data_IF_082342018515
#
_entry.id   IF_082342018515
#
_cell.length_a   1.000
_cell.length_b   1.000
_cell.length_c   1.000
_cell.angle_alpha   90.00
_cell.angle_beta   90.00
_cell.angle_gamma   90.00
#
_symmetry.space_group_name_H-M   'P 1'
#
loop_
_entity.id
_entity.type
_entity.pdbx_description
1 polymer ?
#
# COMPACT_ATOMS: atom_id res chain seq x y z
N UNK A 1 31.74 -13.54 -32.95
CA UNK A 1 30.15 -13.74 -33.94
C UNK A 1 29.21 -14.86 -33.11
N UNK A 2 29.25 -15.87 -32.23
CA UNK A 2 28.52 -16.83 -32.16
C UNK A 2 28.54 -16.57 -30.55
N UNK A 3 28.53 -15.76 -30.07
CA UNK A 3 27.79 -15.36 -28.38
C UNK A 3 26.96 -14.71 -29.02
N UNK A 4 26.30 -13.59 -30.11
CA UNK A 4 25.44 -13.00 -30.26
C UNK A 4 24.15 -13.97 -29.93
N UNK A 5 24.10 -15.44 -31.05
CA UNK A 5 23.44 -15.61 -30.47
C UNK A 5 22.44 -16.45 -28.81
N UNK A 6 22.96 -16.19 -27.83
CA UNK A 6 23.15 -16.29 -26.30
C UNK A 6 21.83 -14.90 -25.79
N UNK A 7 22.19 -14.24 -26.32
CA UNK A 7 21.39 -12.64 -26.18
C UNK A 7 19.88 -12.84 -26.37
N UNK A 8 19.63 -13.39 -27.40
CA UNK A 8 17.98 -13.59 -27.72
C UNK A 8 17.31 -14.87 -26.96
N UNK A 9 17.73 -16.12 -26.03
CA UNK A 9 17.32 -16.79 -25.36
C UNK A 9 16.12 -16.50 -24.70
N UNK A 10 14.88 -17.16 -24.24
CA UNK A 10 13.72 -17.07 -23.71
C UNK A 10 13.34 -16.51 -22.32
N UNK A 11 14.75 -17.30 -21.72
CA UNK A 11 15.21 -16.95 -20.43
C UNK A 11 15.75 -15.40 -20.19
N UNK A 12 16.55 -14.58 -20.97
CA UNK A 12 17.80 -13.74 -20.95
C UNK A 12 16.27 -12.14 -21.31
N UNK A 13 15.35 -12.69 -22.12
CA UNK A 13 14.49 -11.76 -22.54
C UNK A 13 13.20 -11.68 -21.92
N UNK A 14 13.29 -12.70 -20.82
CA UNK A 14 11.99 -12.80 -19.88
C UNK A 14 12.41 -12.36 -18.67
N UNK A 15 13.59 -12.15 -18.45
CA UNK A 15 13.77 -11.64 -17.22
C UNK A 15 14.44 -10.48 -17.47
N UNK A 16 14.90 -9.49 -18.90
CA UNK A 16 15.01 -8.55 -18.91
C UNK A 16 13.44 -7.42 -18.92
N UNK A 17 13.24 -7.90 -19.58
CA UNK A 17 11.19 -7.43 -19.49
C UNK A 17 10.65 -7.14 -17.72
N UNK A 18 11.53 -8.28 -17.27
CA UNK A 18 10.97 -7.99 -15.67
C UNK A 18 11.49 -7.61 -14.87
N UNK A 19 12.99 -7.53 -14.92
CA UNK A 19 13.56 -7.18 -13.83
C UNK A 19 13.78 -5.70 -13.11
N UNK A 20 13.51 -4.64 -13.69
CA UNK A 20 13.47 -3.41 -13.80
C UNK A 20 12.19 -3.46 -13.07
N UNK A 21 11.34 -3.38 -13.28
CA UNK A 21 9.76 -3.18 -12.97
C UNK A 21 9.49 -3.78 -12.23
N UNK A 22 9.84 -5.02 -11.70
CA UNK A 22 10.23 -5.48 -10.12
C UNK A 22 10.85 -4.94 -9.23
N UNK A 23 12.41 -4.71 -9.74
CA UNK A 23 13.17 -3.63 -8.75
C UNK A 23 12.28 -2.24 -8.83
N UNK A 24 11.71 -1.88 -9.63
CA UNK A 24 11.14 -0.26 -8.89
C UNK A 24 9.84 -0.92 -8.80
N UNK A 25 9.50 -1.20 -8.51
CA UNK A 25 8.03 -1.32 -7.38
C UNK A 25 8.61 -2.18 -6.39
N UNK A 26 9.43 -2.59 -5.78
CA UNK A 26 9.91 -2.72 -4.46
C UNK A 26 10.21 -1.42 -4.10
N UNK A 27 11.41 -0.47 -4.88
CA UNK A 27 12.16 0.66 -4.56
C UNK A 27 10.70 1.76 -4.08
N UNK A 28 9.87 2.13 -5.29
CA UNK A 28 8.61 2.75 -5.12
C UNK A 28 7.88 2.37 -3.75
N UNK A 29 7.58 0.55 -3.77
CA UNK A 29 6.29 0.81 -3.12
C UNK A 29 6.76 -0.19 -1.69
N UNK A 30 8.26 0.14 -1.17
CA UNK A 30 8.80 -0.53 0.27
C UNK A 30 7.78 -1.05 1.12
N UNK A 31 7.10 -0.13 1.62
CA UNK A 31 6.39 -0.01 2.52
C UNK A 31 5.21 -0.75 2.25
N UNK A 32 4.40 -1.11 1.38
CA UNK A 32 3.56 -1.32 0.80
C UNK A 32 3.51 -3.23 0.68
N UNK A 33 5.00 -3.26 0.61
CA UNK A 33 5.29 -4.67 0.01
C UNK A 33 6.32 -5.80 0.28
N UNK A 34 6.72 -5.65 1.76
CA UNK A 34 7.55 -5.96 2.70
C UNK A 34 7.38 -7.42 3.38
N UNK A 35 6.22 -7.78 2.66
CA UNK A 35 5.76 -9.56 3.07
C UNK A 35 6.63 -10.37 2.32
N UNK A 36 7.14 -11.72 2.77
CA UNK A 36 7.66 -12.74 1.85
C UNK A 36 6.28 -13.49 1.18
N UNK A 37 5.29 -13.12 1.02
CA UNK A 37 4.15 -14.13 0.47
C UNK A 37 3.65 -13.13 -0.59
N UNK A 38 4.33 -11.77 -0.49
CA UNK A 38 4.64 -10.58 -1.42
C UNK A 38 5.56 -10.75 -2.78
N UNK A 39 6.57 -11.03 -1.53
CA UNK A 39 8.00 -11.47 -2.36
C UNK A 39 7.56 -12.49 -3.45
N UNK A 40 7.80 -13.18 -2.76
CA UNK A 40 7.41 -14.41 -4.02
C UNK A 40 6.18 -14.36 -4.88
N UNK A 41 5.15 -14.18 -4.28
CA UNK A 41 4.30 -13.14 -5.85
C UNK A 41 4.43 -12.37 -6.72
N UNK A 42 5.31 -11.51 -6.53
CA UNK A 42 6.10 -10.65 -7.38
C UNK A 42 7.30 -11.06 -8.25
N UNK A 43 7.89 -12.01 -7.60
CA UNK A 43 8.46 -12.63 -8.18
C UNK A 43 8.02 -13.61 -9.33
N UNK A 44 7.20 -14.30 -9.19
CA UNK A 44 6.31 -15.25 -9.91
C UNK A 44 5.95 -13.73 -11.47
N UNK A 45 5.21 -13.31 -10.66
CA UNK A 45 4.11 -12.43 -11.30
C UNK A 45 5.09 -11.75 -12.56
N UNK A 46 6.35 -10.93 -12.21
CA UNK A 46 7.51 -10.13 -13.04
C UNK A 46 8.16 -11.18 -13.41
N UNK A 47 8.83 -12.14 -12.81
CA UNK A 47 10.09 -12.56 -13.61
C UNK A 47 9.43 -13.55 -14.24
N UNK A 48 8.91 -14.73 -13.47
CA UNK A 48 8.36 -16.47 -14.14
C UNK A 48 7.38 -16.36 -14.87
N UNK A 49 6.72 -15.58 -15.05
CA UNK A 49 5.61 -15.06 -16.01
C UNK A 49 6.37 -15.03 -17.53
N UNK A 50 6.35 -13.95 -17.78
CA UNK A 50 7.59 -13.56 -18.74
C UNK A 50 8.53 -14.40 -19.28
N UNK A 51 9.40 -15.47 -18.53
CA UNK A 51 10.02 -16.35 -18.84
C UNK A 51 9.40 -17.12 -19.60
N UNK A 52 8.30 -17.79 -18.99
CA UNK A 52 7.60 -19.00 -19.08
C UNK A 52 6.55 -18.29 -20.77
N UNK A 53 6.47 -17.44 -20.87
CA UNK A 53 5.71 -16.56 -22.51
C UNK A 53 7.01 -16.66 -23.24
N UNK A 54 8.19 -16.82 -23.20
CA UNK A 54 9.04 -16.82 -23.80
C UNK A 54 9.60 -17.78 -24.25
N UNK A 55 9.23 -18.91 -23.19
CA UNK A 55 9.75 -20.22 -23.48
C UNK A 55 8.46 -20.42 -24.26
N UNK A 56 7.37 -20.48 -24.25
CA UNK A 56 6.32 -21.09 -25.00
C UNK A 56 6.02 -20.23 -26.54
N UNK A 57 6.82 -19.22 -26.69
CA UNK A 57 6.64 -18.58 -27.86
C UNK A 57 8.02 -19.03 -28.76
N UNK A 58 8.77 -19.51 -28.06
CA UNK A 58 9.85 -20.31 -28.48
C UNK A 58 9.37 -21.97 -29.32
N UNK A 59 8.70 -22.55 -28.39
CA UNK A 59 7.79 -23.75 -28.61
C UNK A 59 6.94 -23.89 -29.81
N UNK A 60 6.07 -22.44 -29.87
CA UNK A 60 5.55 -22.30 -31.05
C UNK A 60 6.29 -22.17 -32.41
N UNK A 61 7.24 -21.39 -31.92
CA UNK A 61 7.97 -21.12 -33.28
C UNK A 61 8.42 -22.38 -33.75
N UNK A 62 8.69 -23.72 -33.27
CA UNK A 62 9.45 -24.82 -33.86
C UNK A 62 8.29 -25.46 -34.25
N UNK A 63 6.90 -25.77 -34.00
CA UNK A 63 5.73 -26.20 -34.55
C UNK A 63 4.75 -25.27 -35.65
N UNK A 64 5.05 -24.52 -35.65
CA UNK A 64 4.06 -22.96 -36.47
C UNK A 64 5.09 -22.63 -37.31
N UNK A 65 4.68 -22.36 -38.71
CA UNK A 65 5.63 -22.13 -39.74
C UNK A 65 5.40 -20.04 -39.44
N UNK A 66 4.19 -20.14 -39.31
CA UNK A 66 4.24 -18.24 -38.98
C UNK A 66 4.66 -17.95 -37.90
N UNK A 67 5.05 -18.54 -37.09
CA UNK A 67 5.63 -18.32 -35.81
C UNK A 67 7.03 -18.11 -35.80
N UNK A 68 7.62 -19.34 -36.22
CA UNK A 68 8.94 -19.44 -36.82
C UNK A 68 9.26 -18.40 -37.98
N UNK A 69 8.45 -17.98 -38.37
CA UNK A 69 8.73 -16.84 -39.55
C UNK A 69 9.16 -15.54 -38.86
N UNK A 70 8.57 -15.48 -38.03
CA UNK A 70 7.63 -14.12 -37.30
C UNK A 70 8.37 -14.15 -35.89
N UNK A 71 9.54 -15.29 -35.71
CA UNK A 71 9.95 -15.28 -34.18
C UNK A 71 10.65 -14.06 -33.40
N UNK A 72 11.42 -13.38 -33.91
CA UNK A 72 12.37 -12.03 -33.61
C UNK A 72 11.24 -10.86 -33.39
N UNK A 73 10.01 -10.56 -34.38
CA UNK A 73 9.09 -9.23 -33.52
C UNK A 73 8.11 -10.20 -32.61
N UNK A 74 7.75 -11.73 -32.51
CA UNK A 74 7.21 -12.06 -31.45
C UNK A 74 7.88 -11.66 -30.05
N UNK A 75 8.92 -12.26 -30.07
CA UNK A 75 10.16 -11.79 -29.15
C UNK A 75 10.26 -10.11 -28.87
N UNK A 76 10.33 -9.29 -29.30
CA UNK A 76 10.57 -8.57 -29.56
C UNK A 76 8.74 -7.45 -28.61
N UNK A 77 7.50 -8.15 -29.26
CA UNK A 77 6.49 -7.90 -28.87
C UNK A 77 6.48 -8.21 -27.49
N UNK A 78 6.67 -9.70 -27.21
CA UNK A 78 6.85 -10.00 -25.82
C UNK A 78 7.68 -9.49 -25.03
N UNK A 79 9.01 -8.63 -24.77
CA UNK A 79 9.87 -7.85 -24.32
C UNK A 79 9.51 -6.69 -23.98
N UNK A 80 9.30 -6.09 -25.15
CA UNK A 80 8.68 -4.56 -24.93
C UNK A 80 7.62 -4.29 -24.67
N UNK A 81 6.15 -4.86 -24.52
CA UNK A 81 5.17 -4.69 -23.88
C UNK A 81 5.00 -5.29 -22.83
N UNK A 82 5.26 -6.43 -22.43
CA UNK A 82 5.89 -6.54 -21.18
C UNK A 82 6.35 -5.79 -19.91
N UNK A 83 7.75 -5.26 -20.64
CA UNK A 83 7.98 -4.19 -19.90
C UNK A 83 7.44 -2.91 -19.60
N UNK A 84 6.90 -2.61 -20.70
CA UNK A 84 5.79 -1.58 -20.34
C UNK A 84 4.57 -1.81 -19.42
N UNK A 85 4.06 -2.91 -19.85
CA UNK A 85 2.68 -3.22 -19.10
C UNK A 85 3.30 -3.29 -17.76
N UNK A 86 4.26 -4.14 -17.16
CA UNK A 86 4.76 -3.96 -15.80
C UNK A 86 5.20 -3.30 -15.17
N UNK A 87 6.24 -1.96 -16.05
CA UNK A 87 6.81 -0.82 -15.47
C UNK A 87 5.31 0.07 -15.09
N UNK A 88 4.31 -0.02 -16.08
CA UNK A 88 2.82 0.84 -15.62
C UNK A 88 2.43 0.65 -14.92
N UNK A 89 2.10 -1.08 -14.30
CA UNK A 89 1.39 -1.33 -13.16
C UNK A 89 2.79 -1.23 -11.65
N UNK A 90 3.98 -0.78 -11.88
CA UNK A 90 5.10 -0.81 -10.89
C UNK A 90 4.70 0.90 -10.36
N UNK A 91 4.70 1.77 -11.41
CA UNK A 91 4.01 2.91 -11.07
C UNK A 91 2.85 3.67 -10.44
N UNK A 92 1.74 3.59 -11.21
CA UNK A 92 0.29 3.23 -11.04
C UNK A 92 -0.42 2.74 -10.46
N UNK A 93 0.33 1.26 -10.04
CA UNK A 93 -0.94 0.09 -9.57
C UNK A 93 -1.85 -0.58 -10.41
N UNK A 94 -2.92 -1.33 -10.44
CA UNK A 94 -3.12 -2.13 -11.16
C UNK A 94 -4.70 -1.33 -12.02
N UNK A 95 -4.15 0.19 -12.43
CA UNK A 95 -5.23 0.80 -13.52
C UNK A 95 -5.03 0.14 -14.84
N UNK A 96 -6.51 -0.90 -15.12
CA UNK A 96 -6.37 -2.07 -15.82
C UNK A 96 -6.48 -1.11 -17.52
N UNK A 97 -6.89 0.12 -17.84
CA UNK A 97 -7.66 0.99 -18.78
C UNK A 97 -6.29 1.15 -19.29
N UNK A 98 -5.27 2.25 -17.80
CA UNK A 98 -4.21 2.59 -18.86
C UNK A 98 -3.01 1.41 -19.34
N UNK A 99 -2.98 0.45 -18.24
CA UNK A 99 -2.23 -0.73 -18.87
C UNK A 99 -2.19 -1.00 -19.99
N UNK A 100 -3.93 -1.55 -20.54
CA UNK A 100 -3.74 -1.64 -21.36
C UNK A 100 -3.79 -0.55 -22.95
N UNK A 101 -4.11 0.86 -22.53
CA UNK A 101 -3.50 1.48 -23.94
C UNK A 101 -2.56 1.46 -24.19
N UNK A 102 -1.12 1.38 -23.17
CA UNK A 102 0.64 1.30 -22.83
C UNK A 102 1.29 0.36 -23.90
N UNK A 103 -0.12 -0.94 -23.39
CA UNK A 103 0.06 -2.14 -24.44
C UNK A 103 -0.04 -2.26 -25.76
N UNK A 104 -1.11 -1.33 -26.23
CA UNK A 104 -1.28 -1.26 -27.83
C UNK A 104 -0.27 -0.03 -28.13
N UNK A 105 -0.25 0.54 -27.61
CA UNK A 105 1.32 1.52 -28.05
C UNK A 105 2.34 1.16 -27.88
N UNK A 106 2.65 0.26 -27.24
CA UNK A 106 4.19 -0.46 -27.21
C UNK A 106 4.13 -1.71 -28.09
N UNK A 107 2.63 -2.39 -28.54
CA UNK A 107 2.96 -3.22 -29.87
C UNK A 107 2.98 -2.44 -30.68
N UNK A 108 2.61 -1.81 -31.21
CA UNK A 108 2.76 -0.41 -32.53
C UNK A 108 4.28 -0.21 -32.38
N UNK A 109 4.89 0.09 -31.39
CA UNK A 109 6.50 0.67 -31.22
C UNK A 109 7.38 -0.86 -31.38
N UNK A 110 7.07 -1.64 -31.16
CA UNK A 110 7.58 -2.82 -31.37
C UNK A 110 8.09 -3.27 -32.62
N UNK A 111 7.77 -2.90 -33.61
CA UNK A 111 7.69 -2.91 -35.03
C UNK A 111 9.10 -2.35 -35.29
N UNK A 112 8.99 -0.70 -34.59
CA UNK A 112 10.51 -0.08 -34.89
C UNK A 112 11.56 -0.25 -34.16
N UNK A 113 11.41 -1.22 -33.17
CA UNK A 113 12.51 -1.89 -31.97
C UNK A 113 13.10 -3.52 -32.48
N UNK A 114 12.44 -4.13 -33.49
CA UNK A 114 12.21 -5.55 -33.92
C UNK A 114 14.12 -5.91 -34.32
N UNK A 115 14.71 -4.25 -34.75
CA UNK A 115 15.84 -4.93 -35.12
C UNK A 115 17.06 -4.48 -34.46
N UNK A 116 16.61 -3.85 -33.46
CA UNK A 116 17.28 -3.46 -32.53
C UNK A 116 17.08 -3.88 -30.54
N UNK A 117 16.60 -5.06 -31.12
CA UNK A 117 16.15 -5.94 -29.55
C UNK A 117 16.81 -6.07 -28.52
N UNK A 118 18.36 -6.32 -29.21
CA UNK A 118 19.65 -6.82 -27.67
C UNK A 118 20.31 -5.33 -27.21
N UNK A 119 19.88 -4.02 -28.05
CA UNK A 119 20.32 -3.10 -27.06
C UNK A 119 19.04 -2.46 -26.05
N UNK A 120 17.74 -3.00 -26.61
CA UNK A 120 16.62 -2.68 -25.60
C UNK A 120 17.05 -3.23 -24.47
N UNK A 121 17.61 -4.77 -24.70
CA UNK A 121 17.10 -5.80 -23.54
C UNK A 121 18.60 -5.36 -22.36
N UNK A 122 19.84 -4.52 -23.30
CA UNK A 122 21.00 -4.04 -22.46
C UNK A 122 20.35 -2.82 -21.96
N UNK A 123 19.86 -2.67 -22.28
CA UNK A 123 19.08 -0.65 -21.81
C UNK A 123 18.34 -0.90 -20.46
N UNK A 124 17.24 -2.57 -21.19
CA UNK A 124 16.86 -2.84 -19.27
C UNK A 124 17.70 -2.89 -18.68
N UNK A 125 18.22 -3.81 -18.34
CA UNK A 125 19.88 -4.48 -17.67
C UNK A 125 20.30 -3.38 -16.89
N UNK A 126 21.03 -2.27 -17.55
CA UNK A 126 21.10 -0.88 -16.96
C UNK A 126 20.37 -0.48 -15.95
N UNK A 127 19.21 -0.05 -16.47
CA UNK A 127 18.02 0.31 -15.64
C UNK A 127 17.92 -0.52 -14.42
N UNK A 128 18.04 -2.08 -14.51
CA UNK A 128 17.86 -2.74 -13.28
C UNK A 128 19.04 -2.60 -12.55
N UNK A 129 19.69 -2.86 -12.67
CA UNK A 129 21.19 -2.24 -12.13
C UNK A 129 21.52 -0.90 -11.26
N UNK A 130 20.58 -0.02 -11.66
CA UNK A 130 20.63 1.57 -11.53
C UNK A 130 19.59 1.49 -9.85
N UNK A 131 18.73 0.65 -9.91
CA UNK A 131 17.80 0.65 -9.41
C UNK A 131 17.97 0.07 -8.22
N UNK A 132 18.54 -1.78 -8.87
CA UNK A 132 18.86 -2.50 -7.53
C UNK A 132 20.26 -1.44 -6.63
N UNK A 133 20.93 -0.59 -7.05
CA UNK A 133 21.91 0.11 -6.11
C UNK A 133 20.95 0.90 -5.24
N UNK A 134 20.24 1.82 -5.87
CA UNK A 134 19.13 2.57 -5.45
C UNK A 134 18.42 1.92 -3.90
N UNK A 135 17.74 0.68 -4.40
CA UNK A 135 16.90 -0.33 -3.15
C UNK A 135 17.51 -0.48 -2.32
N UNK A 136 19.32 -0.97 -2.72
CA UNK A 136 19.88 -1.81 -1.41
C UNK A 136 20.68 -0.43 -0.63
N UNK A 137 20.62 0.65 -1.01
CA UNK A 137 21.17 1.71 -0.26
C UNK A 137 19.57 2.34 0.92
N UNK A 138 18.06 1.99 0.27
CA UNK A 138 17.30 2.13 0.83
C UNK A 138 16.79 1.31 1.54
N UNK A 139 17.13 0.12 1.48
CA UNK A 139 17.21 -0.82 2.43
C UNK A 139 17.51 -0.89 3.53
N UNK A 140 19.47 -1.06 3.14
CA UNK A 140 19.92 -0.94 4.05
C UNK A 140 19.90 0.72 5.23
N UNK A 141 19.37 1.67 4.52
CA UNK A 141 19.37 2.80 5.75
C UNK A 141 17.84 2.22 6.07
N UNK A 142 16.55 1.41 6.24
CA UNK A 142 15.75 0.87 6.77
C UNK A 142 15.77 -0.23 7.70
N UNK A 143 16.78 -0.61 7.32
CA UNK A 143 16.80 -1.91 8.49
C UNK A 143 17.37 -1.67 9.55
N UNK A 144 18.46 -0.89 9.34
CA UNK A 144 19.11 -0.06 10.47
C UNK A 144 18.40 0.61 11.46
N UNK A 145 17.04 1.03 11.37
CA UNK A 145 16.11 1.25 12.08
C UNK A 145 15.87 0.74 13.43
N UNK A 146 16.52 0.99 14.64
CA UNK A 146 15.89 0.05 15.21
C UNK A 146 14.59 -0.25 16.00
N UNK A 147 14.21 -1.29 16.37
CA UNK A 147 12.82 -1.45 16.78
C UNK A 147 12.51 -1.29 18.24
N UNK A 148 13.98 -0.53 18.64
CA UNK A 148 13.76 -0.25 20.44
C UNK A 148 12.81 0.74 20.28
N UNK A 149 12.11 1.52 20.00
CA UNK A 149 11.05 2.71 19.67
C UNK A 149 9.97 2.20 20.21
N UNK A 150 9.34 0.53 19.89
CA UNK A 150 8.72 -0.59 20.11
C UNK A 150 8.69 -1.03 21.52
N UNK A 151 9.56 -0.77 21.94
CA UNK A 151 9.94 -1.35 23.60
C UNK A 151 9.19 -0.20 24.71
N UNK A 152 8.06 -0.70 25.27
CA UNK A 152 7.68 -0.07 26.76
C UNK A 152 8.92 -0.07 27.86
N UNK A 153 8.78 0.61 28.60
CA UNK A 153 9.68 0.92 29.67
C UNK A 153 8.82 0.26 31.08
N UNK A 154 7.52 0.36 30.66
CA UNK A 154 6.88 -0.60 32.17
C UNK A 154 6.24 -1.84 31.54
N UNK A 155 6.11 -2.21 32.60
CA UNK A 155 5.06 -3.48 32.28
C UNK A 155 3.47 -3.31 31.99
N UNK A 156 3.03 -2.03 30.61
CA UNK A 156 1.69 -1.95 30.42
C UNK A 156 1.12 -3.20 29.87
N UNK A 157 1.05 -3.94 29.33
CA UNK A 157 0.92 -5.35 28.74
C UNK A 157 0.16 -5.89 29.82
N UNK A 158 0.29 -5.87 31.14
CA UNK A 158 0.03 -6.41 32.66
C UNK A 158 -1.18 -6.03 33.39
N UNK A 159 -1.53 -4.32 32.70
CA UNK A 159 -2.59 -3.21 32.94
C UNK A 159 -3.97 -4.74 33.04
N UNK A 160 -4.70 -4.33 34.34
CA UNK A 160 -5.78 -4.96 34.58
C UNK A 160 -7.14 -3.80 35.00
N UNK A 161 -8.24 -4.33 33.79
CA UNK A 161 -8.94 -3.15 34.08
C UNK A 161 -10.00 -2.99 34.99
N UNK A 162 -10.56 -2.00 35.87
CA UNK A 162 -10.99 -2.32 36.88
C UNK A 162 -12.71 -2.31 36.37
N UNK A 163 -12.83 -1.55 35.59
CA UNK A 163 -13.95 -1.51 34.49
C UNK A 163 -13.81 -1.84 33.17
N UNK A 164 -14.92 -2.21 32.46
CA UNK A 164 -14.73 -2.92 30.84
C UNK A 164 -16.14 -2.44 30.33
N UNK A 165 -16.03 -0.89 30.16
CA UNK A 165 -16.92 -0.39 29.33
C UNK A 165 -16.73 -0.50 27.40
N UNK A 166 -17.74 -0.75 26.87
CA UNK A 166 -16.62 -0.52 25.53
C UNK A 166 -16.33 0.47 24.98
N UNK A 167 -15.05 0.39 24.03
CA UNK A 167 -14.39 1.29 23.78
C UNK A 167 -14.34 1.70 22.34
N UNK A 168 -14.36 2.94 21.72
CA UNK A 168 -14.88 3.04 20.65
C UNK A 168 -13.67 4.71 20.06
N UNK A 169 -12.69 3.91 19.02
CA UNK A 169 -11.46 5.00 18.34
C UNK A 169 -12.09 5.41 17.39
N UNK A 170 -12.97 6.18 16.74
CA UNK A 170 -13.29 6.77 15.40
C UNK A 170 -12.60 8.24 14.92
N UNK A 171 -12.21 7.65 14.06
CA UNK A 171 -11.13 7.99 13.16
C UNK A 171 -12.02 8.68 11.87
N UNK A 172 -11.93 10.19 12.04
CA UNK A 172 -12.66 10.50 10.47
C UNK A 172 -11.65 11.38 9.87
N UNK A 173 -10.79 10.96 9.02
CA UNK A 173 -9.95 11.24 7.88
C UNK A 173 -10.17 12.39 7.38
N UNK A 174 -9.42 13.10 7.54
CA UNK A 174 -9.15 14.64 7.17
C UNK A 174 -10.15 15.85 7.95
N UNK A 175 -10.49 15.53 8.99
CA UNK A 175 -11.29 16.50 9.76
C UNK A 175 -10.22 16.90 10.71
N UNK A 176 -10.14 18.13 10.44
CA UNK A 176 -9.39 19.12 11.61
C UNK A 176 -10.49 19.88 13.04
N UNK A 177 -9.52 20.47 12.95
CA UNK A 177 -9.93 20.67 15.15
C UNK A 177 -10.58 21.82 14.46
N UNK A 178 -11.70 22.31 15.31
CA UNK A 178 -12.36 23.66 15.59
C UNK A 178 -11.97 25.17 14.85
N UNK A 179 -10.90 25.14 15.61
CA UNK A 179 -9.59 26.32 15.71
C UNK A 179 -9.05 26.68 13.73
N UNK A 180 -8.62 25.36 13.65
CA UNK A 180 -8.37 24.74 12.12
C UNK A 180 -9.28 25.11 11.20
N UNK A 181 -10.58 24.80 11.69
CA UNK A 181 -11.36 25.33 10.08
C UNK A 181 -11.86 26.57 10.32
N UNK A 182 -12.04 27.19 11.80
CA UNK A 182 -12.44 28.77 11.78
C UNK A 182 -11.24 29.48 11.40
N UNK A 183 -9.99 29.25 11.11
CA UNK A 183 -8.74 29.86 10.27
C UNK A 183 -8.98 30.02 9.18
N UNK A 184 -7.88 30.84 8.14
CA UNK A 184 -7.26 30.91 6.76
C UNK A 184 -6.96 29.33 6.39
N UNK A 185 -6.91 28.66 5.35
CA UNK A 185 -7.67 29.27 4.52
C UNK A 185 -9.44 28.59 4.56
N UNK A 186 -9.30 27.75 5.54
CA UNK A 186 -10.80 26.99 5.49
C UNK A 186 -12.47 28.14 5.85
N UNK A 187 -11.95 29.09 6.55
CA UNK A 187 -12.98 29.67 7.34
C UNK A 187 -14.56 29.10 7.49
N UNK A 188 -14.57 27.93 7.82
CA UNK A 188 -15.96 26.88 8.25
C UNK A 188 -16.23 26.69 9.71
N UNK A 189 -17.40 27.00 9.65
CA UNK A 189 -18.19 27.15 11.15
C UNK A 189 -19.17 25.77 11.26
N UNK A 190 -18.23 25.25 12.21
CA UNK A 190 -18.68 23.58 12.37
C UNK A 190 -19.42 24.12 14.23
N UNK A 191 -19.64 24.80 14.64
CA UNK A 191 -20.15 25.37 15.91
C UNK A 191 -21.67 24.17 16.24
N UNK A 192 -22.52 23.93 15.06
CA UNK A 192 -23.77 23.24 15.71
C UNK A 192 -23.26 21.71 15.86
N UNK A 193 -22.00 20.94 14.74
CA UNK A 193 -21.57 19.72 15.24
C UNK A 193 -21.09 19.97 16.53
N UNK A 194 -20.17 20.52 16.72
CA UNK A 194 -19.74 20.91 18.37
C UNK A 194 -20.42 20.94 19.35
N UNK A 195 -22.05 21.89 19.40
CA UNK A 195 -22.75 21.44 19.84
C UNK A 195 -23.74 20.26 20.30
N UNK A 196 -23.92 19.88 19.19
CA UNK A 196 -24.63 18.61 19.51
C UNK A 196 -23.96 17.58 19.99
N UNK A 197 -22.37 17.34 19.72
CA UNK A 197 -21.43 16.34 20.43
C UNK A 197 -21.32 16.85 22.55
N UNK A 198 -21.13 18.03 22.62
CA UNK A 198 -21.55 18.79 23.93
C UNK A 198 -22.63 17.92 24.21
N UNK A 199 -24.09 18.30 23.52
CA UNK A 199 -25.64 17.65 24.03
C UNK A 199 -25.06 16.33 24.52
N UNK A 200 -24.29 15.66 23.67
CA UNK A 200 -23.92 13.80 23.92
C UNK A 200 -23.01 13.79 24.62
N UNK A 201 -22.58 14.65 26.09
CA UNK A 201 -21.85 14.52 26.81
C UNK A 201 -20.40 14.05 26.13
N UNK A 202 -20.57 14.47 25.02
CA UNK A 202 -18.61 14.69 24.69
C UNK A 202 -17.87 15.76 24.92
N UNK A 203 -16.71 15.66 25.61
CA UNK A 203 -15.77 16.32 25.99
C UNK A 203 -14.97 17.21 24.70
N UNK A 204 -14.43 18.19 24.50
CA UNK A 204 -14.42 19.10 23.26
C UNK A 204 -13.01 19.56 23.42
N UNK A 205 -12.10 18.69 22.66
CA UNK A 205 -10.36 19.32 23.04
C UNK A 205 -10.01 20.25 21.74
N UNK A 206 -10.01 21.39 21.72
CA UNK A 206 -10.20 22.46 20.54
C UNK A 206 -8.76 22.80 20.31
N UNK A 207 -7.47 22.06 20.95
CA UNK A 207 -6.18 21.85 20.53
C UNK A 207 -5.21 20.79 20.32
N UNK A 208 -6.34 19.87 20.21
CA UNK A 208 -6.07 18.56 19.83
C UNK A 208 -5.35 18.36 18.67
N UNK A 209 -3.89 18.06 18.63
CA UNK A 209 -2.77 17.86 17.25
C UNK A 209 -2.75 15.65 17.29
N UNK A 210 -2.46 15.79 16.51
CA UNK A 210 -2.04 14.37 15.91
C UNK A 210 -0.45 14.60 16.46
N UNK A 211 -0.14 12.92 16.00
CA UNK A 211 1.55 12.91 16.90
C UNK A 211 2.23 13.66 15.61
N UNK A 212 1.63 13.12 14.59
CA UNK A 212 2.85 13.21 13.12
C UNK A 212 1.94 13.62 11.98
N UNK A 213 2.61 14.71 10.67
CA UNK A 213 1.18 15.12 9.92
C UNK A 213 0.46 13.93 8.79
N UNK A 214 0.67 12.75 9.31
CA UNK A 214 0.41 11.11 8.07
C UNK A 214 -0.27 10.12 8.96
N UNK A 215 -1.19 9.70 8.25
CA UNK A 215 -2.06 8.79 8.99
C UNK A 215 -1.58 7.50 9.63
N UNK A 216 -0.68 7.08 8.76
CA UNK A 216 -0.06 5.31 9.17
C UNK A 216 1.13 5.73 10.00
N UNK A 217 1.74 7.13 10.35
CA UNK A 217 3.10 7.55 11.57
C UNK A 217 1.80 7.63 12.84
N UNK A 218 1.04 8.91 12.23
CA UNK A 218 0.30 8.98 13.72
C UNK A 218 -0.49 7.92 14.66
N UNK A 219 -1.15 7.02 13.42
CA UNK A 219 -1.78 5.76 14.01
C UNK A 219 -0.89 4.68 14.44
N UNK A 220 0.27 4.26 14.17
CA UNK A 220 1.69 3.75 14.42
C UNK A 220 1.86 3.89 15.97
N UNK A 221 2.06 5.93 15.95
CA UNK A 221 2.65 5.49 17.49
C UNK A 221 1.42 5.89 18.24
N UNK A 222 -0.39 6.03 18.25
CA UNK A 222 -1.14 6.00 19.16
C UNK A 222 -0.57 4.46 19.03
N UNK A 223 -0.65 3.03 18.35
CA UNK A 223 -0.89 2.18 19.09
C UNK A 223 0.27 1.59 19.67
N UNK A 224 1.56 1.92 19.12
CA UNK A 224 2.76 1.58 19.86
C UNK A 224 2.94 2.14 21.44
N UNK A 225 1.51 3.25 21.73
CA UNK A 225 1.68 3.96 22.95
C UNK A 225 3.39 4.91 22.73
N UNK A 226 3.99 5.24 22.10
CA UNK A 226 4.77 6.15 21.68
C UNK A 226 5.22 6.83 20.37
N UNK A 227 6.32 7.76 20.56
CA UNK A 227 6.34 8.08 19.56
C UNK A 227 7.81 7.74 19.01
N UNK A 228 7.98 7.51 17.31
CA UNK A 228 8.57 6.72 17.23
C UNK A 228 9.71 7.65 16.16
N UNK A 229 10.00 8.83 16.21
CA UNK A 229 10.62 9.70 15.07
C UNK A 229 11.68 10.57 16.05
N UNK A 230 11.54 10.66 17.02
CA UNK A 230 12.51 11.59 18.42
C UNK A 230 14.06 10.94 17.97
N UNK A 231 14.35 9.35 17.19
CA UNK A 231 15.64 9.07 17.22
C UNK A 231 15.66 9.29 15.61
N UNK A 232 14.94 9.67 14.96
CA UNK A 232 15.48 10.08 13.53
C UNK A 232 15.94 11.43 13.42
N UNK A 233 17.17 11.41 13.49
CA UNK A 233 17.80 13.60 13.07
C UNK A 233 16.96 13.91 12.00
N UNK A 234 17.18 12.61 11.02
CA UNK A 234 16.75 13.30 9.36
C UNK A 234 15.77 14.13 9.38
N UNK A 235 14.56 13.62 10.13
CA UNK A 235 12.77 14.35 10.21
C UNK A 235 12.30 14.02 9.04
N UNK A 236 12.81 12.71 8.26
CA UNK A 236 11.88 12.35 7.17
C UNK A 236 10.99 11.91 7.73
N UNK A 237 9.85 12.70 6.94
CA UNK A 237 7.89 12.12 7.54
C UNK A 237 7.44 11.12 6.49
N UNK A 238 8.68 10.60 5.65
CA UNK A 238 8.29 9.48 4.76
C UNK A 238 7.77 8.47 5.60
N UNK A 239 6.90 7.08 5.83
CA UNK A 239 6.24 6.32 5.91
C UNK A 239 7.93 5.28 6.28
N UNK A 240 7.69 4.67 7.97
CA UNK A 240 9.15 4.05 7.84
C UNK A 240 8.03 2.49 7.69
N UNK A 241 9.26 1.63 7.62
CA UNK A 241 9.28 0.12 6.99
C UNK A 241 8.37 -0.28 8.37
N UNK A 242 7.65 -0.74 8.68
CA UNK A 242 6.64 -2.19 9.18
C UNK A 242 5.87 -1.01 10.38
N UNK A 243 5.43 0.64 10.11
CA UNK A 243 4.04 0.85 10.70
C UNK A 243 3.15 0.27 10.53
N UNK A 244 2.63 -0.18 9.13
CA UNK A 244 1.41 -0.76 8.88
C UNK A 244 0.98 -2.01 9.84
N UNK A 245 2.56 -2.61 10.42
CA UNK A 245 2.38 -3.75 10.91
C UNK A 245 1.90 -3.39 12.90
N UNK A 246 2.71 -2.48 13.04
CA UNK A 246 2.19 -1.70 14.17
C UNK A 246 0.61 -1.21 14.45
N UNK A 247 0.17 -1.15 13.58
CA UNK A 247 -1.21 -0.85 13.54
C UNK A 247 -1.99 -1.95 13.54
N UNK A 248 -1.91 -3.13 12.27
CA UNK A 248 -2.74 -4.12 12.51
C UNK A 248 -2.37 -5.30 13.22
N UNK A 249 -1.47 -5.55 13.35
CA UNK A 249 -0.80 -6.67 13.95
C UNK A 249 -0.42 -6.39 15.44
N UNK A 250 -0.81 -7.45 16.31
CA UNK A 250 -0.39 -7.60 18.13
C UNK A 250 0.62 -6.26 18.06
N UNK A 251 0.06 -5.36 18.96
CA UNK A 251 0.68 -3.96 19.56
C UNK A 251 0.06 -3.76 20.86
N UNK A 252 0.77 -2.95 21.14
CA UNK A 252 0.02 -2.80 22.86
C UNK A 252 -0.82 -2.20 23.18
N UNK A 253 -2.17 -1.59 22.35
CA UNK A 253 -2.87 -1.20 22.95
C UNK A 253 -3.69 -2.55 22.58
N UNK A 254 -4.30 -3.03 21.69
CA UNK A 254 -4.54 -3.87 21.13
C UNK A 254 -4.45 -5.72 22.17
N UNK A 255 -2.66 -5.96 23.08
CA UNK A 255 -2.99 -6.80 23.83
C UNK A 255 -3.19 -6.37 24.86
N UNK A 256 -3.13 -4.91 25.45
CA UNK A 256 -3.83 -4.85 26.41
C UNK A 256 -5.47 -5.25 26.44
N UNK A 257 -6.10 -4.54 25.70
CA UNK A 257 -8.01 -4.99 25.09
C UNK A 257 -7.94 -6.40 25.29
N UNK A 258 -7.03 -7.23 24.65
CA UNK A 258 -7.16 -9.06 24.38
C UNK A 258 -6.90 -9.67 25.87
N UNK A 259 -5.88 -8.85 26.69
CA UNK A 259 -5.45 -9.31 27.60
C UNK A 259 -6.63 -9.14 29.11
N UNK A 260 -7.70 -8.18 28.50
CA UNK A 260 -8.95 -7.98 29.46
C UNK A 260 -9.74 -8.26 29.17
N UNK A 261 -10.09 -9.37 28.34
CA UNK A 261 -11.38 -9.98 27.43
C UNK A 261 -11.76 -9.27 26.96
N UNK A 262 -11.59 -8.03 26.48
CA UNK A 262 -12.25 -7.66 24.83
C UNK A 262 -12.18 -8.55 23.95
N UNK A 263 -13.26 -7.96 23.16
CA UNK A 263 -13.21 -8.67 21.81
C UNK A 263 -12.85 -7.06 20.75
N UNK A 264 -11.80 -7.14 19.76
CA UNK A 264 -10.86 -6.81 19.03
C UNK A 264 -11.70 -6.05 17.97
N UNK A 265 -11.71 -5.08 17.24
CA UNK A 265 -12.56 -4.86 16.16
C UNK A 265 -11.29 -4.11 15.11
N UNK A 266 -10.96 -4.44 14.14
CA UNK A 266 -10.23 -3.34 13.05
C UNK A 266 -11.17 -2.85 11.96
N UNK A 267 -11.60 -2.07 12.20
CA UNK A 267 -13.05 -1.49 10.80
C UNK A 267 -12.40 -0.24 10.25
N UNK A 268 -11.99 -0.92 8.95
CA UNK A 268 -11.47 -0.21 8.04
C UNK A 268 -12.30 -0.04 7.02
N UNK A 269 -11.61 1.10 6.24
CA UNK A 269 -12.88 1.42 4.70
C UNK A 269 -11.99 1.06 3.86
N UNK A 270 -10.87 1.09 3.01
CA UNK A 270 -9.82 0.80 2.85
C UNK A 270 -8.87 -0.09 3.27
N UNK A 271 -7.98 -0.98 2.32
CA UNK A 271 -7.55 -2.13 2.76
C UNK A 271 -5.72 -1.80 3.34
N UNK A 272 -5.70 -0.53 2.91
CA UNK A 272 -4.23 0.33 3.27
C UNK A 272 -3.22 0.12 4.27
N UNK A 273 -4.07 -0.31 5.44
CA UNK A 273 -3.44 -0.56 6.44
C UNK A 273 -2.85 -2.07 6.15
N UNK A 274 -3.50 -2.62 5.86
CA UNK A 274 -3.71 -4.22 5.70
C UNK A 274 -2.89 -4.79 3.77
N UNK A 275 -2.94 -4.23 3.29
CA UNK A 275 -2.36 -4.57 2.10
C UNK A 275 -1.24 -5.40 2.12
N UNK A 276 -0.52 -5.23 2.55
CA UNK A 276 1.07 -5.98 3.27
C UNK A 276 0.59 -7.51 3.83
N UNK A 277 -0.46 -7.77 4.26
CA UNK A 277 -0.97 -8.72 4.76
C UNK A 277 -0.29 -9.46 5.83
N UNK A 278 -0.78 -8.27 6.91
CA UNK A 278 0.23 -8.77 7.79
C UNK A 278 -0.73 -9.39 9.25
N UNK A 279 0.02 -10.68 9.97
CA UNK A 279 -0.82 -11.29 11.21
C UNK A 279 -1.91 -10.46 12.15
N UNK A 280 -2.58 -10.30 11.90
CA UNK A 280 -4.13 -9.55 12.31
C UNK A 280 -3.67 -9.76 14.03
N UNK A 281 -3.80 -8.30 14.51
CA UNK A 281 -3.98 -8.61 16.20
C UNK A 281 -5.23 -8.93 16.83
N UNK A 282 -6.07 -7.77 15.80
CA UNK A 282 -7.27 -8.01 16.20
C UNK A 282 -8.26 -9.21 15.78
N UNK A 283 -9.88 -9.44 16.62
CA UNK A 283 -10.65 -10.67 16.19
C UNK A 283 -11.02 -10.57 15.27
N UNK A 284 -11.58 -9.17 14.46
CA UNK A 284 -12.30 -8.75 13.90
C UNK A 284 -11.56 -7.77 12.49
N UNK A 285 -11.42 -7.90 11.73
CA UNK A 285 -11.61 -6.92 10.42
C UNK A 285 -12.67 -6.44 9.50
N UNK A 286 -12.75 -5.67 9.30
CA UNK A 286 -14.06 -5.19 8.09
C UNK A 286 -13.93 -5.64 6.79
N UNK A 287 -12.40 -5.81 6.61
CA UNK A 287 -11.73 -6.19 5.27
C UNK A 287 -12.06 -7.58 5.45
N UNK A 288 -12.11 -8.19 4.26
CA UNK A 288 -11.90 -9.44 3.87
C UNK A 288 -11.13 -10.15 3.39
N UNK A 289 -10.15 -10.32 4.50
CA UNK A 289 -8.32 -10.00 4.35
C UNK A 289 -8.27 -11.27 3.34
N UNK A 290 -8.48 -12.37 4.01
CA UNK A 290 -8.03 -13.51 2.48
C UNK A 290 -8.37 -13.53 1.24
N UNK A 291 -8.92 -12.61 0.66
CA UNK A 291 -9.62 -11.91 -0.44
C UNK A 291 -8.54 -11.34 -1.10
N UNK A 292 -7.90 -10.40 -0.53
CA UNK A 292 -7.00 -9.17 -0.63
C UNK A 292 -6.41 -9.70 -2.22
N UNK A 293 -6.32 -8.92 -2.92
CA UNK A 293 -5.83 -9.01 -4.38
C UNK A 293 -3.74 -8.97 -3.73
N UNK A 294 -3.02 -9.51 -4.02
CA UNK A 294 -1.62 -9.15 -3.77
C UNK A 294 -1.05 -7.96 -4.79
N UNK A 295 -2.10 -7.72 -5.86
CA UNK A 295 -1.97 -6.22 -6.73
C UNK A 295 -2.89 -5.24 -6.12
N UNK A 296 -3.04 -5.24 -5.03
CA UNK A 296 -3.65 -4.16 -4.30
C UNK A 296 -3.10 -3.18 -3.75
N UNK A 297 -3.05 -1.97 -4.35
CA UNK A 297 -2.28 -0.90 -3.26
C UNK A 297 -2.91 -0.09 -2.40
N UNK A 298 -3.91 -1.00 -1.98
CA UNK A 298 -4.61 -0.45 -0.60
C UNK A 298 -5.85 0.86 -0.89
N UNK A 299 -6.63 0.71 -2.08
CA UNK A 299 -7.38 1.77 -2.42
C UNK A 299 -8.45 1.46 -3.62
N UNK A 300 -8.35 0.00 -4.11
CA UNK A 300 -9.08 -0.84 -5.18
C UNK A 300 -10.00 -1.50 -4.65
N UNK A 301 -10.66 -1.40 -3.65
CA UNK A 301 -11.59 -1.78 -2.54
C UNK A 301 -11.97 -0.95 -1.49
N UNK A 302 -13.59 -0.86 -1.57
CA UNK A 302 -13.99 -0.26 -0.08
C UNK A 302 -15.12 -1.05 0.33
N UNK A 303 -15.19 -0.72 1.54
CA UNK A 303 -16.36 -1.62 2.80
C UNK A 303 -17.09 -0.05 3.01
N UNK A 304 -18.32 -0.21 3.58
CA UNK A 304 -18.89 0.84 4.44
C UNK A 304 -18.63 0.56 5.59
N UNK A 305 -17.27 0.99 6.29
CA UNK A 305 -16.98 1.19 7.66
C UNK A 305 -18.30 1.50 8.78
N UNK A 306 -19.62 2.18 8.57
CA UNK A 306 -20.57 2.33 9.41
C UNK A 306 -21.39 1.21 9.32
N UNK A 307 -21.34 0.83 8.17
CA UNK A 307 -22.38 -0.42 8.30
C UNK A 307 -21.67 -1.68 8.91
N UNK A 308 -20.13 -1.79 8.67
CA UNK A 308 -19.10 -2.81 9.14
C UNK A 308 -19.59 -2.50 10.55
N UNK A 309 -19.67 -1.68 11.47
CA UNK A 309 -19.25 -0.89 12.80
C UNK A 309 -21.01 -1.42 13.50
N UNK A 310 -22.09 -0.92 12.72
CA UNK A 310 -23.22 -1.48 13.32
C UNK A 310 -23.44 -2.86 13.37
N UNK A 311 -22.80 -3.46 12.73
CA UNK A 311 -22.65 -5.08 12.71
C UNK A 311 -22.03 -5.76 13.37
N UNK A 312 -20.83 -4.90 13.12
CA UNK A 312 -19.91 -5.51 14.66
C UNK A 312 -20.58 -5.20 16.05
N UNK A 313 -21.12 -4.17 16.44
CA UNK A 313 -21.95 -3.79 17.32
C UNK A 313 -22.94 -5.06 18.07
N UNK A 314 -24.15 -4.82 17.19
CA UNK A 314 -24.80 -5.68 17.01
C UNK A 314 -24.44 -7.47 17.60
N UNK A 315 -22.85 -8.18 16.85
CA UNK A 315 -22.89 -9.43 16.91
C UNK A 315 -22.45 -9.70 18.08
N UNK A 316 -21.79 -8.45 18.87
CA UNK A 316 -20.70 -8.82 20.32
C UNK A 316 -21.18 -8.40 21.36
N UNK A 317 -22.51 -7.68 21.19
CA UNK A 317 -23.65 -7.11 22.48
C UNK A 317 -23.74 -7.45 24.30
N UNK A 318 -22.58 -9.39 24.09
CA UNK A 318 -22.76 -9.45 25.67
C UNK A 318 -21.14 -9.46 26.13
N UNK A 319 -20.52 -9.05 25.08
CA UNK A 319 -19.26 -8.70 25.98
C UNK A 319 -18.34 -7.63 25.74
N UNK A 320 -17.10 -7.23 26.52
CA UNK A 320 -16.71 -5.85 26.29
C UNK A 320 -15.71 -5.80 24.94
N UNK A 321 -16.01 -4.56 24.06
CA UNK A 321 -15.57 -4.73 22.76
C UNK A 321 -14.79 -3.17 22.57
N UNK A 322 -13.26 -3.36 22.08
CA UNK A 322 -12.57 -2.32 21.22
C UNK A 322 -12.76 -2.63 20.25
N UNK A 323 -13.21 -0.87 19.30
CA UNK A 323 -13.26 -1.00 18.67
C UNK A 323 -12.23 0.11 18.02
N UNK A 324 -11.67 -0.02 16.60
CA UNK A 324 -10.61 1.15 15.75
C UNK A 324 -11.85 1.27 14.34
N UNK A 325 -11.83 2.21 14.54
CA UNK A 325 -12.50 2.93 13.58
C UNK A 325 -12.36 3.55 12.63
N UNK A 326 -11.54 3.34 11.24
CA UNK A 326 -11.51 4.70 10.51
C UNK A 326 -12.26 4.87 9.20
N UNK A 327 -12.79 5.82 8.87
CA UNK A 327 -13.86 6.85 8.01
C UNK A 327 -13.21 7.77 7.13
N UNK A 328 -12.62 7.09 5.85
CA UNK A 328 -11.96 8.06 4.96
C UNK A 328 -12.81 8.91 4.39
N UNK A 329 -14.24 8.30 3.64
CA UNK A 329 -14.81 8.74 2.76
C UNK A 329 -15.65 9.90 3.35
N UNK A 330 -15.88 11.29 2.84
CA UNK A 330 -15.48 11.75 1.87
C UNK A 330 -13.87 11.47 2.52
N UNK A 331 -13.58 11.86 1.20
CA UNK A 331 -11.79 12.06 1.85
C UNK A 331 -11.74 13.66 1.55
N UNK A 332 -10.60 14.03 2.31
CA UNK A 332 -9.80 15.00 2.26
C UNK A 332 -9.65 15.85 0.72
N UNK A 333 -9.13 14.36 0.04
CA UNK A 333 -9.10 14.70 -1.44
C UNK A 333 -9.99 14.43 -2.78
N UNK A 334 -10.96 13.88 -2.05
CA UNK A 334 -12.13 13.08 -2.73
C UNK A 334 -13.28 13.78 -2.74
N UNK A 335 -14.02 14.11 -3.87
CA UNK A 335 -14.74 15.20 -4.14
C UNK A 335 -15.81 14.66 -4.59
N UNK A 336 -17.24 14.51 -4.49
CA UNK A 336 -18.48 14.50 -5.26
C UNK A 336 -18.49 16.13 -6.41
N UNK A 337 -19.10 15.50 -7.31
CA UNK A 337 -19.51 16.13 -8.72
C UNK A 337 -19.27 17.72 -8.32
N UNK A 338 -19.95 17.83 -7.33
CA UNK A 338 -20.03 19.62 -6.69
C UNK A 338 -18.61 20.17 -6.53
N UNK A 339 -17.73 19.39 -6.13
CA UNK A 339 -16.21 20.32 -5.17
C UNK A 339 -15.27 19.53 -6.46
N UNK A 340 -15.36 19.64 -7.40
CA UNK A 340 -14.15 20.06 -8.30
C UNK A 340 -13.85 21.93 -8.35
N UNK A 341 -14.17 22.37 -7.68
CA UNK A 341 -13.30 23.76 -7.45
C UNK A 341 -12.68 23.81 -6.41
N UNK A 342 -12.93 23.05 -4.82
CA UNK A 342 -12.43 22.80 -3.66
C UNK A 342 -11.20 22.04 -4.20
N UNK A 343 -10.82 21.23 -5.17
CA UNK A 343 -9.31 20.96 -5.47
C UNK A 343 -8.30 21.92 -6.17
N UNK A 344 -8.73 23.03 -6.94
CA UNK A 344 -8.06 24.42 -7.41
C UNK A 344 -7.19 25.31 -5.82
N UNK A 345 -8.41 25.26 -5.12
CA UNK A 345 -8.19 26.00 -4.14
C UNK A 345 -7.40 25.11 -2.79
N UNK A 346 -7.20 24.00 -2.78
CA UNK A 346 -6.43 23.15 -1.54
C UNK A 346 -5.08 23.05 -2.10
N UNK A 347 -4.51 23.41 -3.69
CA UNK A 347 -3.96 23.26 -4.52
C UNK A 347 -2.62 24.85 -4.38
N UNK A 348 -4.14 25.82 -4.04
CA UNK A 348 -3.30 27.43 -3.65
C UNK A 348 -2.43 27.25 -2.49
#
# INVERSE_FOLDING_TARGET
LKNLHNTKSPKIVGIASGLYPFLYNYYSNFTLVDSLAQLLFFIAFFLVIPIIINFLLKIFSKKITFAAKHYDLLLTFSNVVGFAALLTYSIIGPVKKIILLVMILMFGFSFLLKKHLNKVIILEYILALIVAIQLAVYVGNNINLSSGWKQLPDNISEVTFKKRPNVYIIQPDGYANANTLKSEPYHIDNSNFESFLIEKDFKIYPNFRSNYTNTITSNSSMFAMKHHYYKNPKGNTKEAYGLRKSIASNNVVVSVFNKNNYKTSLIIEFPYIIVNRPTLGYDYCSIPYKELSFLSRGFDMAVNSLDEMKKAIKENKNQANFYFIEKILPGHISVTKNQSKGKEEERK
#
